data_IF_750680692588
#
_entry.id   IF_750680692588
#
_cell.length_a   1.000
_cell.length_b   1.000
_cell.length_c   1.000
_cell.angle_alpha   90.00
_cell.angle_beta   90.00
_cell.angle_gamma   90.00
#
_symmetry.space_group_name_H-M   'P 1'
#
loop_
_entity.id
_entity.type
_entity.pdbx_description
1 polymer ?
#
# COMPACT_ATOMS: atom_id res chain seq x y z
N UNK A 1 -37.11 9.17 22.05
CA UNK A 1 -35.95 8.58 22.49
C UNK A 1 -35.64 7.80 21.71
N UNK A 2 -36.16 6.91 21.22
CA UNK A 2 -35.89 6.18 20.16
C UNK A 2 -34.99 6.77 18.88
N UNK A 3 -35.16 8.20 18.55
CA UNK A 3 -34.58 7.90 17.50
C UNK A 3 -33.03 8.88 17.89
N UNK A 4 -33.04 9.39 19.29
CA UNK A 4 -31.79 9.86 19.81
C UNK A 4 -30.57 8.57 20.43
N UNK A 5 -31.48 7.99 20.70
CA UNK A 5 -30.69 5.69 20.81
C UNK A 5 -30.38 5.81 19.36
N UNK A 6 -30.97 5.59 18.49
CA UNK A 6 -30.48 5.11 16.71
C UNK A 6 -29.32 6.24 16.82
N UNK A 7 -29.62 7.47 16.71
CA UNK A 7 -28.38 8.51 16.04
C UNK A 7 -26.90 8.34 16.93
N UNK A 8 -27.52 8.22 18.53
CA UNK A 8 -26.21 7.57 19.17
C UNK A 8 -25.47 6.03 19.11
N UNK A 9 -25.98 5.32 19.03
CA UNK A 9 -25.16 4.26 18.09
C UNK A 9 -24.51 3.99 17.09
N UNK A 10 -25.64 5.03 16.11
CA UNK A 10 -24.68 5.09 14.55
C UNK A 10 -23.46 6.11 14.56
N UNK A 11 -23.48 7.52 15.78
CA UNK A 11 -22.25 8.06 15.88
C UNK A 11 -21.29 7.36 16.02
N UNK A 12 -21.61 6.62 17.50
CA UNK A 12 -20.83 5.72 18.25
C UNK A 12 -20.04 4.69 17.64
N UNK A 13 -20.48 3.96 16.43
CA UNK A 13 -20.31 2.56 15.64
C UNK A 13 -19.30 3.16 14.45
N UNK A 14 -19.59 4.51 13.91
CA UNK A 14 -18.66 5.19 13.21
C UNK A 14 -17.28 5.72 13.73
N UNK A 15 -17.88 6.57 14.88
CA UNK A 15 -16.65 7.03 15.27
C UNK A 15 -15.50 6.12 15.44
N UNK A 16 -16.02 5.00 16.89
CA UNK A 16 -15.24 3.45 16.96
C UNK A 16 -14.34 2.76 16.03
N UNK A 17 -14.49 2.84 14.80
CA UNK A 17 -14.06 2.76 13.74
C UNK A 17 -12.95 3.50 13.60
N UNK A 18 -13.00 4.77 13.46
CA UNK A 18 -11.83 5.83 13.03
C UNK A 18 -11.50 5.77 11.88
N UNK A 19 -12.17 5.90 10.94
CA UNK A 19 -12.09 5.66 9.17
C UNK A 19 -11.25 7.03 8.86
N UNK A 20 -10.71 6.58 8.04
CA UNK A 20 -9.91 7.83 7.37
C UNK A 20 -10.20 7.72 5.90
N UNK A 21 -9.95 8.92 5.19
CA UNK A 21 -9.81 8.89 3.33
C UNK A 21 -8.79 8.73 3.14
N UNK A 22 -9.44 7.27 2.12
CA UNK A 22 -8.21 6.64 1.52
C UNK A 22 -7.85 5.07 2.08
N UNK A 23 -8.16 4.91 3.31
CA UNK A 23 -7.45 3.75 4.07
C UNK A 23 -7.96 2.57 3.00
N UNK A 24 -9.37 2.36 2.80
CA UNK A 24 -9.63 1.21 2.04
C UNK A 24 -8.73 0.67 0.48
N UNK A 25 -8.44 1.82 -0.14
CA UNK A 25 -7.45 1.30 -1.14
C UNK A 25 -5.87 0.82 -0.67
N UNK A 26 -5.85 1.53 0.50
CA UNK A 26 -4.43 1.27 0.80
C UNK A 26 -4.57 -0.01 1.26
N UNK A 27 -5.14 -0.32 2.11
CA UNK A 27 -5.42 -1.59 2.84
C UNK A 27 -5.37 -2.58 1.64
N UNK A 28 -6.44 -2.71 0.65
CA UNK A 28 -6.41 -3.12 -0.57
C UNK A 28 -5.45 -3.69 -1.22
N UNK A 29 -4.58 -2.21 -1.34
CA UNK A 29 -3.29 -2.68 -2.51
C UNK A 29 -2.23 -3.67 -1.28
N UNK A 30 -2.18 -3.22 -0.15
CA UNK A 30 -1.21 -4.29 0.89
C UNK A 30 -1.88 -5.38 1.17
N UNK A 31 -2.89 -5.95 0.93
CA UNK A 31 -3.27 -6.74 0.93
C UNK A 31 -3.09 -7.71 -0.46
N UNK A 32 -2.96 -7.11 -1.38
CA UNK A 32 -2.69 -7.95 -2.40
C UNK A 32 -1.42 -8.23 -2.38
N UNK A 33 -0.51 -7.26 -2.12
CA UNK A 33 0.98 -7.52 -2.36
C UNK A 33 1.21 -8.66 -1.33
N UNK A 34 0.79 -8.32 -0.02
CA UNK A 34 0.87 -9.74 1.12
C UNK A 34 0.20 -11.13 0.52
N UNK A 35 -0.77 -11.01 -0.06
CA UNK A 35 -1.57 -12.33 -0.72
C UNK A 35 -0.50 -12.69 -1.52
N UNK A 36 0.38 -12.22 -2.55
CA UNK A 36 1.15 -12.53 -3.37
C UNK A 36 2.78 -12.44 -2.99
N UNK A 37 3.14 -12.16 -1.68
CA UNK A 37 4.92 -12.14 -1.76
C UNK A 37 5.30 -13.22 -1.77
N UNK A 38 4.98 -14.42 -1.63
CA UNK A 38 5.58 -15.50 -1.64
C UNK A 38 6.08 -15.55 -3.37
N UNK A 39 5.12 -15.32 -4.13
CA UNK A 39 5.21 -15.65 -5.88
C UNK A 39 6.17 -14.45 -6.25
N UNK A 40 5.80 -13.07 -5.65
CA UNK A 40 6.59 -12.10 -6.00
C UNK A 40 8.31 -12.31 -5.34
N UNK A 41 8.19 -12.92 -4.27
CA UNK A 41 9.77 -13.48 -3.78
C UNK A 41 10.53 -14.06 -4.91
N UNK A 42 9.89 -15.11 -5.28
CA UNK A 42 10.21 -16.34 -5.92
C UNK A 42 10.62 -15.44 -7.15
N UNK A 43 10.03 -14.51 -7.97
CA UNK A 43 10.80 -14.09 -9.27
C UNK A 43 11.53 -13.13 -8.92
N UNK A 44 11.69 -12.17 -7.94
CA UNK A 44 13.35 -11.68 -7.55
C UNK A 44 14.06 -12.59 -7.57
N UNK A 45 14.32 -13.53 -6.84
CA UNK A 45 15.03 -14.57 -6.74
C UNK A 45 15.64 -15.11 -7.83
N UNK A 46 14.86 -15.46 -9.06
CA UNK A 46 15.25 -15.67 -10.46
C UNK A 46 15.72 -14.54 -10.91
N UNK A 47 15.09 -14.20 -11.03
CA UNK A 47 15.75 -12.75 -11.88
C UNK A 47 16.97 -12.40 -11.21
N UNK A 48 17.12 -12.33 -9.96
CA UNK A 48 18.31 -12.13 -9.33
C UNK A 48 19.48 -12.99 -9.60
N UNK A 49 19.07 -14.13 -10.05
CA UNK A 49 19.64 -15.54 -10.62
C UNK A 49 20.59 -15.61 -11.75
N UNK A 50 19.83 -15.20 -12.49
CA UNK A 50 19.77 -15.07 -13.54
C UNK A 50 20.63 -13.79 -13.68
N UNK A 51 20.89 -12.54 -13.47
CA UNK A 51 21.70 -11.61 -13.24
C UNK A 51 22.93 -11.58 -12.71
N UNK A 52 23.07 -12.70 -11.85
CA UNK A 52 24.44 -12.61 -10.54
C UNK A 52 25.00 -14.27 -11.32
N UNK A 53 24.42 -15.25 -11.67
CA UNK A 53 24.51 -15.95 -11.85
C UNK A 53 25.08 -17.33 -10.31
N UNK A 54 25.44 -18.17 -10.94
CA UNK A 54 25.91 -19.23 -9.40
C UNK A 54 27.57 -19.89 -9.51
N UNK A 55 27.74 -20.61 -9.01
CA UNK A 55 29.18 -21.34 -9.22
C UNK A 55 29.12 -21.89 -10.22
N UNK A 56 28.07 -22.50 -10.91
CA UNK A 56 28.22 -23.25 -12.08
C UNK A 56 28.30 -22.80 -14.06
N UNK A 57 27.46 -21.37 -13.41
CA UNK A 57 27.29 -20.55 -14.60
C UNK A 57 27.16 -19.06 -14.37
N UNK A 58 28.10 -18.08 -15.38
CA UNK A 58 28.05 -16.58 -15.73
C UNK A 58 26.32 -16.42 -15.51
N UNK A 59 26.42 -15.46 -14.54
CA UNK A 59 25.13 -14.54 -15.01
C UNK A 59 24.97 -13.77 -16.06
N UNK A 60 24.21 -12.53 -16.49
CA UNK A 60 23.83 -11.55 -17.54
C UNK A 60 25.30 -10.36 -16.87
N UNK A 61 25.13 -9.79 -16.08
CA UNK A 61 26.49 -8.98 -15.52
C UNK A 61 27.30 -9.24 -15.50
N UNK A 62 27.90 -11.07 -15.28
CA UNK A 62 29.33 -11.65 -15.58
C UNK A 62 29.61 -11.33 -17.15
N UNK A 63 28.62 -11.58 -18.19
CA UNK A 63 28.41 -11.66 -19.52
C UNK A 63 28.75 -10.55 -19.92
N UNK A 64 27.93 -9.24 -19.53
CA UNK A 64 27.82 -8.09 -19.81
C UNK A 64 29.11 -7.44 -19.37
N UNK A 65 30.15 -7.89 -18.51
CA UNK A 65 31.54 -7.06 -18.14
C UNK A 65 32.80 -7.95 -19.37
N UNK A 66 32.58 -9.44 -19.45
CA UNK A 66 33.13 -9.98 -20.65
C UNK A 66 32.65 -9.21 -22.11
N UNK A 67 32.04 -8.75 -22.40
CA UNK A 67 31.32 -8.23 -23.55
C UNK A 67 31.77 -6.80 -23.76
N UNK A 68 31.99 -6.10 -22.73
CA UNK A 68 31.94 -4.94 -22.39
C UNK A 68 33.88 -4.96 -21.88
N UNK A 69 34.56 -5.52 -21.77
CA UNK A 69 36.29 -5.74 -22.05
C UNK A 69 36.52 -5.94 -23.13
N UNK A 70 35.99 -6.93 -24.23
CA UNK A 70 36.07 -7.23 -25.25
C UNK A 70 35.88 -6.46 -26.17
N UNK A 71 35.06 -5.50 -26.07
CA UNK A 71 34.95 -4.41 -27.21
C UNK A 71 35.74 -3.08 -26.48
N UNK A 72 35.85 -3.19 -25.49
CA UNK A 72 36.68 -2.02 -24.91
C UNK A 72 38.77 -2.03 -25.29
N UNK A 73 38.86 -3.56 -25.53
CA UNK A 73 40.03 -3.85 -26.60
C UNK A 73 40.15 -3.45 -28.07
N UNK A 74 38.86 -3.90 -28.83
CA UNK A 74 38.93 -3.58 -30.05
C UNK A 74 38.39 -1.47 -29.93
N UNK A 75 37.99 -1.13 -29.57
CA UNK A 75 38.08 -0.02 -29.26
C UNK A 75 39.26 1.05 -29.32
N UNK A 76 40.22 0.25 -28.78
CA UNK A 76 42.05 0.42 -28.72
C UNK A 76 42.27 0.78 -30.01
N UNK A 77 41.72 0.26 -30.74
CA UNK A 77 42.37 -0.45 -32.06
C UNK A 77 41.62 0.29 -33.39
N UNK A 78 40.55 0.68 -33.23
CA UNK A 78 39.42 1.20 -34.13
C UNK A 78 38.51 2.19 -32.84
N UNK A 79 38.88 3.39 -33.37
CA UNK A 79 37.93 4.65 -32.85
C UNK A 79 36.61 4.65 -32.83
N UNK A 80 36.14 3.95 -34.63
CA UNK A 80 34.70 4.07 -34.30
C UNK A 80 33.97 3.18 -33.71
N UNK A 81 34.22 2.45 -32.68
CA UNK A 81 34.00 1.66 -31.48
C UNK A 81 33.77 1.90 -30.21
N UNK A 82 34.56 3.16 -29.67
CA UNK A 82 34.12 3.83 -28.77
C UNK A 82 32.93 4.78 -28.01
N UNK A 83 31.87 4.66 -29.47
CA UNK A 83 30.57 4.50 -28.79
C UNK A 83 29.77 3.00 -28.14
N UNK A 84 30.08 2.05 -29.07
CA UNK A 84 29.51 1.11 -28.17
C UNK A 84 30.33 0.37 -27.17
N UNK A 85 31.59 0.72 -27.00
CA UNK A 85 32.19 0.42 -25.71
C UNK A 85 31.79 1.11 -24.88
N UNK A 86 31.54 2.09 -25.00
CA UNK A 86 30.81 3.26 -23.69
C UNK A 86 29.72 2.54 -23.29
N UNK A 87 28.61 2.33 -24.86
CA UNK A 87 27.11 1.77 -24.06
C UNK A 87 27.32 0.62 -23.55
N UNK A 88 28.25 -0.50 -23.67
CA UNK A 88 27.84 -1.41 -23.12
C UNK A 88 28.54 -1.37 -21.61
N UNK A 89 28.97 -0.60 -21.70
CA UNK A 89 30.16 -0.23 -20.11
C UNK A 89 28.68 -0.04 -19.32
N UNK A 90 27.99 0.77 -19.70
CA UNK A 90 26.47 1.53 -19.20
C UNK A 90 26.22 0.44 -19.00
N UNK A 91 25.83 -0.74 -19.65
CA UNK A 91 24.38 -1.18 -19.67
C UNK A 91 25.03 -2.53 -18.64
N UNK A 92 26.53 -2.99 -18.59
CA UNK A 92 27.04 -3.42 -17.17
C UNK A 92 26.77 -2.96 -15.91
N UNK A 93 26.98 -1.73 -15.63
CA UNK A 93 27.31 -0.86 -14.68
C UNK A 93 25.48 -1.30 -14.06
N UNK A 94 24.49 -0.70 -14.95
CA UNK A 94 23.01 -0.85 -14.33
C UNK A 94 22.30 -1.86 -14.41
N UNK A 95 22.88 -3.43 -15.22
CA UNK A 95 22.39 -4.13 -15.02
C UNK A 95 23.16 -4.83 -13.46
N UNK A 96 24.19 -4.45 -12.85
CA UNK A 96 24.68 -4.57 -11.51
C UNK A 96 23.76 -3.58 -10.73
N UNK A 97 23.41 -2.27 -10.86
CA UNK A 97 23.06 -1.53 -9.97
C UNK A 97 21.49 -2.36 -9.77
N UNK A 98 20.69 -2.88 -11.06
CA UNK A 98 19.78 -3.34 -10.70
C UNK A 98 19.67 -5.17 -9.93
N UNK A 99 20.77 -5.65 -10.38
CA UNK A 99 20.75 -6.69 -8.94
C UNK A 99 20.92 -6.54 -7.70
N UNK A 100 22.01 -5.38 -7.88
CA UNK A 100 21.60 -5.18 -5.93
C UNK A 100 20.38 -4.57 -5.31
N UNK A 101 19.36 -3.66 -6.27
CA UNK A 101 18.40 -3.36 -5.98
C UNK A 101 17.48 -4.11 -5.62
N UNK A 102 17.90 -5.74 -6.28
CA UNK A 102 16.13 -6.66 -6.59
C UNK A 102 16.89 -7.49 -5.01
N UNK A 103 18.25 -7.90 -4.78
CA UNK A 103 18.36 -8.77 -3.67
C UNK A 103 18.23 -7.79 -2.44
N UNK A 104 18.17 -6.67 -1.97
CA UNK A 104 17.94 -5.81 -1.00
C UNK A 104 16.33 -5.70 -1.20
N UNK A 105 15.48 -6.10 -1.94
CA UNK A 105 14.07 -5.93 -2.02
C UNK A 105 13.41 -7.53 -1.45
N UNK A 106 14.21 -8.49 -1.29
CA UNK A 106 13.99 -9.86 -0.80
C UNK A 106 13.25 -9.61 0.65
N UNK A 107 13.75 -9.26 1.45
CA UNK A 107 13.00 -8.52 2.57
C UNK A 107 11.61 -7.72 3.01
N UNK A 108 11.56 -6.98 2.26
CA UNK A 108 10.57 -6.07 1.71
C UNK A 108 9.40 -7.63 1.65
N UNK A 109 9.57 -8.37 1.54
CA UNK A 109 8.38 -9.26 0.68
C UNK A 109 8.33 -10.26 1.50
N UNK A 110 9.04 -10.75 2.84
CA UNK A 110 8.54 -11.47 3.78
C UNK A 110 6.98 -11.66 4.43
N UNK A 111 6.82 -12.75 4.04
CA UNK A 111 5.24 -13.17 4.21
C UNK A 111 5.11 -12.66 6.17
N UNK A 112 4.12 -12.22 6.03
CA UNK A 112 3.37 -11.49 7.26
C UNK A 112 2.06 -11.78 7.76
N UNK A 113 1.55 -12.64 8.20
CA UNK A 113 0.28 -13.90 8.19
C UNK A 113 -0.49 -13.21 8.94
N UNK A 114 0.30 -12.15 10.27
CA UNK A 114 -0.44 -11.45 11.22
C UNK A 114 -0.65 -10.26 10.96
N UNK A 115 0.00 -9.83 10.22
CA UNK A 115 -0.40 -7.99 9.02
C UNK A 115 -1.58 -8.71 8.30
N UNK A 116 -1.41 -9.56 7.63
CA UNK A 116 -2.53 -9.86 6.25
C UNK A 116 -3.40 -9.90 7.28
N UNK A 117 -4.05 -11.03 8.17
CA UNK A 117 -5.30 -10.66 9.30
C UNK A 117 -5.37 -9.80 9.23
N UNK A 118 -4.90 -9.30 10.03
CA UNK A 118 -4.87 -8.14 10.66
C UNK A 118 -5.71 -7.05 9.52
N UNK A 119 -5.28 -6.98 8.36
CA UNK A 119 -5.82 -6.16 7.28
C UNK A 119 -6.92 -6.44 7.22
N UNK A 120 -7.05 -7.76 6.62
CA UNK A 120 -8.53 -8.40 6.24
C UNK A 120 -9.66 -7.93 7.67
N UNK A 121 -9.19 -8.37 8.91
CA UNK A 121 -10.24 -7.64 9.55
C UNK A 121 -11.02 -6.34 9.75
N UNK A 122 -9.93 -5.45 9.51
CA UNK A 122 -9.89 -3.88 9.09
C UNK A 122 -10.60 -3.69 8.04
N UNK A 123 -10.41 -4.36 6.72
CA UNK A 123 -11.34 -4.39 5.47
C UNK A 123 -13.10 -4.83 5.53
N UNK A 124 -13.02 -6.18 6.20
CA UNK A 124 -14.22 -6.51 7.16
C UNK A 124 -15.19 -5.30 7.83
N UNK A 125 -14.83 -4.91 8.75
CA UNK A 125 -15.50 -4.14 9.54
C UNK A 125 -15.52 -2.60 8.81
N UNK A 126 -14.37 -2.09 7.54
CA UNK A 126 -14.70 -1.25 6.42
C UNK A 126 -16.14 -1.39 5.43
N UNK A 127 -16.10 -2.70 5.39
CA UNK A 127 -17.33 -3.29 4.27
C UNK A 127 -18.58 -3.42 4.91
N UNK A 128 -18.42 -3.87 6.20
CA UNK A 128 -19.69 -3.58 6.90
C UNK A 128 -20.43 -1.89 7.23
N UNK A 129 -19.63 -0.99 7.10
CA UNK A 129 -19.94 -0.14 7.50
C UNK A 129 -20.36 0.56 6.68
N UNK A 130 -19.52 0.35 5.26
CA UNK A 130 -20.26 0.71 4.17
C UNK A 130 -21.40 0.22 3.53
N UNK A 131 -22.19 -0.85 3.75
CA UNK A 131 -23.47 -1.77 3.45
C UNK A 131 -24.37 -0.77 4.53
N UNK A 132 -24.26 -0.31 6.01
CA UNK A 132 -24.85 0.63 6.57
C UNK A 132 -25.11 2.00 6.50
N UNK A 133 -24.32 2.63 5.68
CA UNK A 133 -24.53 3.75 5.13
C UNK A 133 -23.60 4.54 5.03
N UNK A 134 -23.24 3.79 3.89
CA UNK A 134 -22.94 4.72 2.45
C UNK A 134 -21.80 3.77 1.58
N UNK A 135 -21.76 4.50 0.34
CA UNK A 135 -21.10 3.63 -0.82
C UNK A 135 -19.38 3.12 -0.41
N UNK A 136 -18.85 4.53 0.18
CA UNK A 136 -17.19 4.93 0.19
C UNK A 136 -17.44 5.07 1.48
N UNK A 137 -16.10 4.64 1.92
CA UNK A 137 -15.52 5.17 3.20
C UNK A 137 -15.62 6.94 3.62
N UNK A 138 -15.89 7.97 2.74
CA UNK A 138 -16.07 9.00 2.85
C UNK A 138 -17.16 9.25 3.08
N UNK A 139 -18.55 8.74 2.39
CA UNK A 139 -20.16 8.94 2.81
C UNK A 139 -20.06 7.92 3.87
N UNK A 140 -19.59 7.13 4.26
CA UNK A 140 -19.48 6.70 5.95
C UNK A 140 -18.98 8.02 6.93
N UNK A 141 -18.01 8.23 7.16
CA UNK A 141 -17.79 9.71 7.60
C UNK A 141 -18.58 10.69 7.77
N UNK A 142 -18.87 10.81 6.46
CA UNK A 142 -20.12 11.80 5.81
C UNK A 142 -21.38 11.59 6.72
N UNK A 143 -21.86 10.57 6.75
CA UNK A 143 -23.23 10.30 7.93
C UNK A 143 -23.17 9.87 9.01
N UNK A 144 -21.50 9.50 9.12
CA UNK A 144 -21.48 9.93 11.12
C UNK A 144 -21.72 11.35 11.36
N UNK A 145 -20.83 12.42 10.45
CA UNK A 145 -20.29 13.65 10.96
C UNK A 145 -22.19 14.17 10.92
N UNK A 146 -23.15 13.96 9.66
CA UNK A 146 -24.32 14.71 9.85
C UNK A 146 -24.99 13.59 11.10
N UNK A 147 -25.19 12.49 11.41
CA UNK A 147 -25.75 11.93 12.44
C UNK A 147 -25.40 12.52 13.84
N UNK A 148 -23.98 12.73 14.16
CA UNK A 148 -23.52 13.77 15.08
C UNK A 148 -24.42 14.87 15.45
N UNK A 149 -24.47 15.57 14.08
CA UNK A 149 -25.38 17.15 14.09
C UNK A 149 -26.22 17.58 14.29
N UNK A 150 -27.18 16.08 13.89
CA UNK A 150 -28.42 15.97 14.70
C UNK A 150 -29.08 15.64 15.49
N UNK A 151 -28.08 14.78 16.27
CA UNK A 151 -28.17 13.89 17.46
C UNK A 151 -28.04 15.66 18.30
N UNK A 152 -27.18 16.39 18.46
CA UNK A 152 -26.68 17.39 19.14
C UNK A 152 -27.48 19.08 18.88
N UNK A 153 -28.48 18.34 17.44
CA UNK A 153 -29.46 19.47 17.47
C UNK A 153 -30.75 19.57 18.20
N UNK A 154 -30.81 17.54 18.12
CA UNK A 154 -32.28 17.65 18.94
C UNK A 154 -31.86 17.83 20.33
N UNK A 155 -30.60 17.28 21.31
CA UNK A 155 -30.39 17.40 22.48
C UNK A 155 -30.27 18.52 23.30
N UNK A 156 -29.80 19.67 22.53
CA UNK A 156 -29.92 21.34 22.61
C UNK A 156 -31.42 21.96 22.39
N UNK A 157 -32.16 21.16 21.76
CA UNK A 157 -33.26 21.58 21.62
C UNK A 157 -33.98 20.86 23.00
N UNK A 158 -33.77 20.24 23.25
CA UNK A 158 -34.29 19.57 23.97
C UNK A 158 -34.27 20.03 25.74
N UNK A 159 -32.94 20.39 26.15
CA UNK A 159 -32.42 21.31 27.14
C UNK A 159 -33.34 22.62 27.24
N UNK A 160 -32.89 22.95 26.18
CA UNK A 160 -34.03 24.91 25.89
C UNK A 160 -35.45 24.40 26.16
N UNK A 161 -36.39 23.20 25.54
CA UNK A 161 -37.65 23.25 26.33
C UNK A 161 -37.71 22.92 27.53
N UNK A 162 -36.43 22.03 28.26
CA UNK A 162 -36.75 21.44 29.88
C UNK A 162 -36.50 22.96 30.53
N UNK A 163 -35.94 23.84 30.01
CA UNK A 163 -35.14 25.03 31.09
C UNK A 163 -36.40 25.74 30.77
N UNK A 164 -36.85 26.59 29.84
CA UNK A 164 -38.65 27.23 29.20
C UNK A 164 -39.50 26.36 30.07
N UNK A 165 -39.73 25.35 30.81
CA UNK A 165 -40.73 24.77 31.11
C UNK A 165 -40.53 25.07 32.80
N UNK A 166 -39.06 24.84 33.68
CA UNK A 166 -38.53 24.91 34.36
C UNK A 166 -38.74 26.09 34.83
N UNK A 167 -39.02 27.40 34.20
CA UNK A 167 -38.79 28.88 34.40
C UNK A 167 -40.40 29.20 34.70
N UNK A 168 -41.41 28.10 33.86
CA UNK A 168 -43.24 28.61 34.56
C UNK A 168 -43.78 27.98 34.94
N UNK A 169 -43.10 27.64 35.97
CA UNK A 169 -43.30 27.02 37.59
C UNK A 169 -42.81 27.85 38.38
#
# INVERSE_FOLDING_TARGET
QRKIDLLSYQVQEIEDAGLTAGEEQTLESRRKILANASAIRDKIAQSYALLSGDDESSGAVDLLGEASHAIDTAAQLDDALAAASSQLLDLYYNAKDVAADLIGRLDSYDTNDAELDEIEQRLDLIYKLKRKYGDTVEDVIAFGQNAREELEHIQSSQERHDHLQAEKR
#
